data_IF_432397399686
#
_entry.id   IF_432397399686
#
_cell.length_a   1.000
_cell.length_b   1.000
_cell.length_c   1.000
_cell.angle_alpha   90.00
_cell.angle_beta   90.00
_cell.angle_gamma   90.00
#
_symmetry.space_group_name_H-M   'P 1'
#
loop_
_entity.id
_entity.type
_entity.pdbx_description
1 polymer ?
#
# COMPACT_ATOMS: atom_id res chain seq x y z
N UNK A 1 -16.35 24.63 20.29
CA UNK A 1 -17.14 24.07 19.60
C UNK A 1 -16.14 23.21 18.56
N UNK A 2 -15.44 23.80 17.56
CA UNK A 2 -14.98 22.94 16.88
C UNK A 2 -13.91 21.53 16.93
N UNK A 3 -13.18 21.47 17.72
CA UNK A 3 -12.67 20.09 17.76
C UNK A 3 -13.20 18.69 17.41
N UNK A 4 -14.56 19.00 18.73
CA UNK A 4 -15.24 17.84 18.90
C UNK A 4 -15.93 16.97 17.60
N UNK A 5 -15.99 17.97 16.65
CA UNK A 5 -16.51 17.66 15.49
C UNK A 5 -16.30 17.36 14.21
N UNK A 6 -14.57 17.34 14.37
CA UNK A 6 -13.11 17.41 13.81
C UNK A 6 -12.81 15.65 14.33
N UNK A 7 -12.47 15.30 15.54
CA UNK A 7 -12.12 14.15 16.04
C UNK A 7 -12.80 13.41 15.35
N UNK A 8 -14.20 12.85 15.00
CA UNK A 8 -14.98 12.20 14.98
C UNK A 8 -14.39 11.88 13.04
N UNK A 9 -14.85 12.67 12.35
CA UNK A 9 -14.44 12.75 11.05
C UNK A 9 -12.86 12.15 10.81
N UNK A 10 -12.19 12.37 11.28
CA UNK A 10 -11.00 11.80 11.77
C UNK A 10 -10.76 10.92 12.01
N UNK A 11 -11.44 10.18 12.62
CA UNK A 11 -11.26 8.75 13.20
C UNK A 11 -12.26 8.17 12.07
N UNK A 12 -13.22 8.00 11.75
CA UNK A 12 -13.70 7.48 10.32
C UNK A 12 -12.72 7.50 9.20
N UNK A 13 -12.01 8.37 9.08
CA UNK A 13 -10.85 8.17 7.96
C UNK A 13 -10.17 7.87 8.20
N UNK A 14 -9.14 7.80 9.03
CA UNK A 14 -8.17 6.96 9.66
C UNK A 14 -8.49 5.98 9.89
N UNK A 15 -9.82 4.61 10.19
CA UNK A 15 -10.37 3.63 10.01
C UNK A 15 -9.97 3.12 8.36
N UNK A 16 -11.24 3.88 7.99
CA UNK A 16 -11.44 3.86 6.47
C UNK A 16 -9.70 3.44 5.76
N UNK A 17 -8.58 4.32 6.09
CA UNK A 17 -7.53 4.57 5.59
C UNK A 17 -6.65 3.15 5.60
N UNK A 18 -6.72 2.99 7.20
CA UNK A 18 -6.06 1.66 7.29
C UNK A 18 -6.57 0.61 7.02
N UNK A 19 -8.06 0.52 6.55
CA UNK A 19 -8.61 -0.65 5.77
C UNK A 19 -7.69 -0.92 4.72
N UNK A 20 -7.77 0.06 3.69
CA UNK A 20 -7.54 0.37 2.73
C UNK A 20 -6.30 -0.16 2.26
N UNK A 21 -5.27 0.65 3.32
CA UNK A 21 -4.16 0.17 3.22
C UNK A 21 -3.62 -1.50 3.53
N UNK A 22 -4.11 -2.17 4.16
CA UNK A 22 -4.32 -3.65 4.43
C UNK A 22 -4.91 -4.66 3.29
N UNK A 23 -5.95 -4.23 2.61
CA UNK A 23 -6.51 -4.58 1.39
C UNK A 23 -5.83 -4.20 0.33
N UNK A 24 -4.78 -3.48 -0.15
CA UNK A 24 -3.91 -2.91 -0.81
C UNK A 24 -2.65 -3.06 -0.16
N UNK A 25 -2.22 -3.79 0.59
CA UNK A 25 -1.10 -4.86 1.45
C UNK A 25 -1.30 -6.29 0.85
N UNK A 26 -2.83 -7.01 0.64
CA UNK A 26 -3.05 -8.43 -0.16
C UNK A 26 -2.68 -8.08 -1.06
N UNK A 27 -3.75 -7.35 -1.77
CA UNK A 27 -3.28 -7.26 -3.32
C UNK A 27 -2.04 -7.01 -3.43
N UNK A 28 -0.98 -6.44 -3.59
CA UNK A 28 0.51 -6.40 -3.27
C UNK A 28 0.93 -7.82 -3.49
N UNK A 29 0.25 -8.62 -2.33
CA UNK A 29 0.37 -10.18 -2.29
C UNK A 29 0.39 -10.74 -3.23
N UNK A 30 -0.78 -10.87 -3.49
CA UNK A 30 -0.89 -11.32 -4.95
C UNK A 30 -0.86 -11.60 -6.28
N UNK A 31 -0.50 -9.58 -6.09
CA UNK A 31 0.77 -9.42 -7.75
C UNK A 31 1.96 -10.02 -7.51
N UNK A 32 2.47 -9.82 -6.31
CA UNK A 32 3.86 -10.56 -6.24
C UNK A 32 3.76 -11.75 -6.88
N UNK A 33 2.62 -12.49 -5.84
CA UNK A 33 2.54 -14.07 -6.49
C UNK A 33 2.31 -14.41 -7.82
N UNK A 34 1.85 -13.59 -8.81
CA UNK A 34 1.02 -13.45 -10.17
C UNK A 34 2.19 -12.67 -11.39
N UNK A 35 2.97 -11.92 -10.46
CA UNK A 35 4.36 -11.96 -11.00
C UNK A 35 5.67 -12.84 -10.93
N UNK A 36 5.81 -14.11 -10.21
CA UNK A 36 6.07 -15.05 -9.57
C UNK A 36 6.03 -16.30 -10.54
N UNK A 37 4.66 -16.39 -10.79
CA UNK A 37 3.86 -17.28 -12.09
C UNK A 37 4.00 -17.01 -13.40
N UNK A 38 3.56 -15.77 -13.83
CA UNK A 38 4.09 -15.33 -15.07
C UNK A 38 5.17 -15.00 -15.54
N UNK A 39 6.68 -15.25 -14.94
CA UNK A 39 7.92 -15.21 -15.08
C UNK A 39 8.65 -15.77 -15.32
N UNK A 40 9.16 -16.23 -16.81
CA UNK A 40 10.25 -17.34 -17.03
C UNK A 40 11.78 -17.37 -16.90
N UNK A 41 11.94 -15.67 -16.20
CA UNK A 41 13.46 -15.79 -16.27
C UNK A 41 13.72 -15.45 -14.41
N UNK A 42 14.66 -15.61 -13.76
CA UNK A 42 14.67 -15.70 -12.27
C UNK A 42 15.48 -14.42 -12.12
N UNK A 43 15.25 -13.44 -10.97
CA UNK A 43 15.50 -12.39 -10.83
C UNK A 43 16.74 -12.51 -10.17
N UNK A 44 17.78 -11.71 -11.72
CA UNK A 44 19.05 -11.65 -11.56
C UNK A 44 19.24 -10.30 -11.37
N UNK A 45 18.63 -9.14 -11.86
CA UNK A 45 19.66 -7.69 -12.32
C UNK A 45 18.77 -6.82 -10.88
N UNK A 46 17.91 -7.31 -10.27
CA UNK A 46 17.19 -7.12 -8.41
C UNK A 46 16.56 -8.02 -8.29
N UNK A 47 16.22 -7.56 -6.84
CA UNK A 47 16.13 -8.31 -5.68
C UNK A 47 14.64 -8.36 -5.59
N UNK A 48 14.32 -9.70 -5.66
CA UNK A 48 12.46 -10.03 -5.60
C UNK A 48 11.83 -8.65 -4.90
N UNK A 49 10.20 -8.60 -5.31
CA UNK A 49 10.05 -7.25 -4.63
C UNK A 49 9.34 -7.90 -3.86
N UNK A 50 9.05 -6.92 -2.24
CA UNK A 50 8.76 -7.48 -1.55
C UNK A 50 7.42 -6.01 -0.98
N UNK A 51 6.27 -6.99 -0.39
CA UNK A 51 5.18 -5.71 -0.16
C UNK A 51 5.27 -4.92 0.54
N UNK A 52 6.49 -4.79 1.20
CA UNK A 52 6.39 -3.48 2.54
C UNK A 52 7.43 -2.58 1.68
N UNK A 53 8.09 -2.79 0.44
CA UNK A 53 8.70 -1.82 -0.36
C UNK A 53 7.74 -1.36 -1.74
N UNK A 54 6.11 -2.01 -2.24
CA UNK A 54 5.46 -1.72 -2.65
C UNK A 54 4.40 -0.89 -2.14
N UNK A 55 4.06 -1.09 -1.23
CA UNK A 55 3.65 -0.09 0.33
C UNK A 55 4.30 1.03 0.21
N UNK A 56 5.56 1.06 0.78
CA UNK A 56 6.48 2.30 0.75
C UNK A 56 6.32 3.34 -0.10
N UNK A 57 6.53 2.61 -1.52
CA UNK A 57 6.62 3.53 -2.90
C UNK A 57 5.33 3.95 -3.22
N UNK A 58 4.73 3.28 -3.12
CA UNK A 58 3.44 3.47 -3.11
C UNK A 58 2.75 5.01 -2.70
N UNK A 59 3.20 5.04 -1.07
CA UNK A 59 2.35 6.17 0.02
C UNK A 59 3.83 7.00 -0.19
N UNK A 60 5.04 7.12 -0.40
CA UNK A 60 5.91 7.99 -1.19
C UNK A 60 5.42 9.07 -1.71
N UNK A 61 4.98 7.75 -3.00
CA UNK A 61 4.25 8.97 -4.30
C UNK A 61 3.10 9.42 -4.14
N UNK A 62 2.02 9.09 -3.25
CA UNK A 62 0.69 9.98 -3.15
C UNK A 62 1.04 11.21 -2.79
N UNK A 63 2.52 11.36 -1.73
CA UNK A 63 2.75 12.71 -1.17
C UNK A 63 3.70 13.23 -1.71
N UNK A 64 4.28 12.72 -2.90
CA UNK A 64 5.18 13.39 -3.42
C UNK A 64 4.61 14.02 -5.36
N UNK A 65 3.01 13.78 -5.11
CA UNK A 65 2.17 14.30 -6.66
C UNK A 65 1.71 15.63 -5.63
N UNK A 66 2.54 17.11 -5.78
CA UNK A 66 2.20 18.16 -5.40
C UNK A 66 3.62 19.13 -5.80
#
# INVERSE_FOLDING_TARGET
IGSVAGGHLFTRLSRRFGEGVVNGALTARVGIAAMEVCRPLPFVALPRPKVSNIIGRALTGLFQKD
#
